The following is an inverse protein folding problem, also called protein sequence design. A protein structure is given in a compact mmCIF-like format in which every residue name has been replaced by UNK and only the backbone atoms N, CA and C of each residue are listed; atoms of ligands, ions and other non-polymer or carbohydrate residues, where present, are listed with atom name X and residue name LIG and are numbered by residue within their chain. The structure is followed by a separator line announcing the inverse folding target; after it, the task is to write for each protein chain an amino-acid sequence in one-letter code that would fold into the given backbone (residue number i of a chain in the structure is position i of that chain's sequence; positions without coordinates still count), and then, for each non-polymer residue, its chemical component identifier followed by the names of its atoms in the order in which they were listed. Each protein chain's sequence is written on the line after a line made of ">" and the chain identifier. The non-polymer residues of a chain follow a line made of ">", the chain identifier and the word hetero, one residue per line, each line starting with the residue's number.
data_IF_291863567268
#
_entry.id   IF_291863567268
#
_cell.length_a   1.000
_cell.length_b   1.000
_cell.length_c   1.000
_cell.angle_alpha   90.00
_cell.angle_beta   90.00
_cell.angle_gamma   90.00
#
_symmetry.space_group_name_H-M   'P 1'
#
loop_
_entity.id
_entity.type
_entity.pdbx_description
1 polymer ?
#
# COMPACT_ATOMS: atom_id res chain seq x y z
N UNK A 1 -17.82 -8.71 28.27
CA UNK A 1 -17.44 -6.51 28.11
C UNK A 1 -17.72 -6.20 27.01
N UNK A 2 -18.83 -5.48 26.71
CA UNK A 2 -19.66 -5.09 25.06
C UNK A 2 -18.60 -3.78 24.65
N UNK A 3 -17.47 -4.23 23.94
CA UNK A 3 -16.81 -3.44 23.31
C UNK A 3 -17.85 -2.85 21.95
N UNK A 4 -18.45 -1.49 22.27
CA UNK A 4 -19.32 -0.95 21.44
C UNK A 4 -18.18 -1.10 19.93
N UNK A 5 -18.83 -1.38 18.95
CA UNK A 5 -18.31 -1.56 17.48
C UNK A 5 -18.01 0.24 17.47
N UNK A 6 -17.27 0.28 16.82
CA UNK A 6 -16.95 1.50 16.09
C UNK A 6 -17.61 1.25 14.29
N UNK A 7 -19.02 2.20 14.59
CA UNK A 7 -19.72 2.69 12.91
C UNK A 7 -18.48 3.96 12.50
N UNK A 8 -17.90 3.66 10.94
CA UNK A 8 -17.83 4.63 10.37
C UNK A 8 -18.82 5.06 9.37
N UNK A 9 -19.46 6.08 9.49
CA UNK A 9 -20.29 6.75 8.11
C UNK A 9 -19.98 7.70 7.20
N UNK A 10 -19.81 7.48 6.25
CA UNK A 10 -20.10 8.52 5.22
C UNK A 10 -21.21 9.67 5.03
N UNK A 11 -21.14 10.78 5.60
CA UNK A 11 -22.20 11.99 5.55
C UNK A 11 -22.39 12.43 4.67
N UNK A 12 -23.70 12.73 3.93
CA UNK A 12 -23.11 14.19 2.62
C UNK A 12 -24.68 14.81 3.25
N UNK A 13 -24.65 15.98 3.03
CA UNK A 13 -25.64 17.09 3.92
C UNK A 13 -26.13 18.11 2.99
N UNK A 14 -27.06 18.45 2.66
CA UNK A 14 -27.74 19.70 1.68
C UNK A 14 -28.77 20.83 2.66
N UNK A 15 -28.42 21.93 1.97
CA UNK A 15 -29.45 23.00 2.63
C UNK A 15 -30.78 22.27 2.25
N UNK A 16 -31.58 22.49 3.13
CA UNK A 16 -33.36 22.53 2.69
C UNK A 16 -33.87 23.72 2.62
N UNK A 17 -34.11 24.34 1.41
CA UNK A 17 -34.75 25.49 0.93
C UNK A 17 -36.21 25.69 1.13
N UNK A 18 -36.88 26.66 1.53
CA UNK A 18 -38.36 26.44 1.43
C UNK A 18 -38.91 27.68 0.25
N UNK A 19 -40.06 27.58 0.12
CA UNK A 19 -40.75 28.22 -1.65
C UNK A 19 -40.17 29.77 -1.39
N UNK A 20 -39.49 30.27 -0.85
CA UNK A 20 -38.63 31.73 -0.53
C UNK A 20 -37.33 31.88 -0.96
N UNK A 21 -36.46 30.47 -0.98
CA UNK A 21 -35.26 30.84 -1.10
C UNK A 21 -34.68 30.51 0.40
N UNK A 22 -35.05 30.61 1.55
CA UNK A 22 -34.25 31.25 2.99
C UNK A 22 -34.29 29.31 3.34
N UNK A 23 -33.36 28.89 3.95
CA UNK A 23 -32.46 27.69 4.66
C UNK A 23 -33.75 27.46 5.73
N UNK A 24 -34.43 26.29 5.60
CA UNK A 24 -35.30 26.26 6.50
C UNK A 24 -35.08 24.94 7.32
N UNK A 25 -33.83 24.24 7.09
CA UNK A 25 -32.85 22.93 7.76
C UNK A 25 -32.00 22.27 6.53
N UNK A 26 -31.55 21.14 6.91
CA UNK A 26 -30.71 19.96 6.52
C UNK A 26 -31.53 18.98 6.13
N UNK A 27 -31.16 17.99 5.06
CA UNK A 27 -31.02 17.02 4.96
C UNK A 27 -30.15 16.20 4.71
N UNK A 28 -29.50 15.24 5.78
CA UNK A 28 -28.72 14.37 5.67
C UNK A 28 -28.70 12.64 5.36
N UNK A 29 -27.74 12.16 4.56
CA UNK A 29 -27.69 10.79 3.93
C UNK A 29 -26.60 10.69 4.60
N UNK A 30 -26.69 9.41 5.94
CA UNK A 30 -25.34 8.68 6.19
C UNK A 30 -25.44 7.17 5.69
N UNK A 31 -24.22 6.94 5.05
CA UNK A 31 -23.57 5.58 4.66
C UNK A 31 -23.09 4.66 5.31
N UNK A 32 -23.15 3.71 6.34
CA UNK A 32 -22.43 2.81 6.82
C UNK A 32 -20.91 2.47 5.84
N UNK A 33 -20.29 3.03 6.02
CA UNK A 33 -18.44 2.27 5.69
C UNK A 33 -17.57 1.65 6.31
N UNK A 34 -18.48 1.15 7.16
CA UNK A 34 -17.36 0.11 8.56
C UNK A 34 -16.58 -0.50 7.22
N UNK A 35 -17.70 -1.51 6.89
CA UNK A 35 -16.78 -2.69 6.76
C UNK A 35 -15.87 -2.15 4.96
N UNK A 36 -16.17 -1.38 4.72
CA UNK A 36 -15.04 -1.02 3.44
C UNK A 36 -14.17 -0.61 3.87
N UNK A 37 -14.53 0.17 5.41
CA UNK A 37 -13.22 1.04 5.67
C UNK A 37 -11.94 -0.10 6.48
N UNK A 38 -12.47 -0.82 6.87
CA UNK A 38 -12.03 -2.31 7.95
C UNK A 38 -11.17 -3.13 6.52
N UNK A 39 -12.04 -2.73 5.49
CA UNK A 39 -11.41 -3.90 4.34
C UNK A 39 -9.96 -3.16 3.68
N UNK A 40 -10.29 -1.68 3.78
CA UNK A 40 -9.16 -1.10 3.32
C UNK A 40 -8.14 -0.70 4.41
N UNK A 41 -8.42 -0.67 5.16
CA UNK A 41 -6.96 -0.76 6.16
C UNK A 41 -6.29 -2.43 6.44
N UNK A 42 -7.31 -3.30 6.57
CA UNK A 42 -6.57 -4.35 6.44
C UNK A 42 -5.83 -4.47 4.67
N UNK A 43 -6.20 -4.30 4.19
CA UNK A 43 -5.61 -4.42 2.62
C UNK A 43 -3.93 -3.77 2.76
N UNK A 44 -4.29 -2.18 3.26
CA UNK A 44 -2.65 -1.47 3.45
C UNK A 44 -2.31 -2.49 4.69
N UNK A 45 -2.51 -2.91 5.71
CA UNK A 45 -1.66 -3.31 6.55
C UNK A 45 -0.95 -4.10 5.97
N UNK A 46 -1.80 -5.54 5.08
CA UNK A 46 -1.18 -6.59 5.24
C UNK A 46 -0.10 -6.36 3.62
N UNK A 47 -0.30 -5.01 3.22
CA UNK A 47 1.06 -5.10 1.99
C UNK A 47 1.86 -4.42 2.29
N UNK A 48 1.66 -3.36 3.62
CA UNK A 48 2.95 -2.93 4.29
C UNK A 48 3.57 -4.25 4.77
N UNK A 49 3.14 -5.07 5.52
CA UNK A 49 3.93 -6.23 6.07
C UNK A 49 4.49 -7.36 5.10
N UNK A 50 4.21 -7.68 3.67
CA UNK A 50 4.62 -8.10 2.71
C UNK A 50 5.55 -7.63 2.40
N UNK A 51 5.42 -6.61 1.95
CA UNK A 51 6.85 -5.47 1.12
C UNK A 51 8.07 -5.16 2.04
N UNK A 52 7.71 -5.20 3.60
CA UNK A 52 9.16 -5.29 4.62
C UNK A 52 9.48 -6.89 4.96
N UNK A 53 8.59 -7.91 4.96
CA UNK A 53 9.30 -8.97 5.10
C UNK A 53 9.86 -9.49 3.50
N UNK A 54 9.35 -9.13 2.22
CA UNK A 54 9.90 -9.06 0.71
C UNK A 54 12.11 -8.30 0.85
N UNK A 55 11.34 -7.13 1.59
CA UNK A 55 12.52 -6.68 1.51
C UNK A 55 14.24 -7.19 2.14
N UNK A 56 13.75 -8.19 3.10
CA UNK A 56 14.87 -8.78 3.48
C UNK A 56 15.80 -10.33 2.66
N UNK A 57 14.59 -10.89 1.88
CA UNK A 57 15.63 -11.89 1.10
C UNK A 57 16.12 -11.05 -0.33
N UNK A 58 14.87 -10.03 -0.66
CA UNK A 58 15.83 -9.36 -2.08
C UNK A 58 17.02 -8.43 -1.99
N UNK A 59 17.25 -7.90 -0.55
CA UNK A 59 18.67 -7.61 0.09
C UNK A 59 19.70 -8.21 -0.06
N UNK A 60 18.97 -9.87 0.46
CA UNK A 60 20.38 -10.93 1.02
C UNK A 60 20.87 -11.44 -0.14
N UNK A 61 19.39 -11.50 -1.66
CA UNK A 61 20.07 -11.61 -3.29
C UNK A 61 20.97 -10.64 -4.19
N UNK A 62 20.58 -9.52 -3.22
CA UNK A 62 21.72 -8.17 -4.27
C UNK A 62 22.94 -8.49 -3.35
N UNK A 63 22.86 -8.78 -2.36
CA UNK A 63 24.16 -8.46 -2.04
C UNK A 63 25.08 -9.52 -1.73
N UNK A 64 24.54 -11.24 -1.57
CA UNK A 64 25.35 -12.13 -2.25
C UNK A 64 25.63 -12.26 -3.48
N UNK A 65 25.30 -11.54 -4.53
CA UNK A 65 25.22 -11.23 -5.99
C UNK A 65 26.49 -10.39 -6.06
N UNK A 66 26.27 -9.24 -5.43
CA UNK A 66 27.47 -8.46 -5.07
C UNK A 66 29.20 -9.02 -4.71
N UNK A 67 28.62 -9.69 -3.87
CA UNK A 67 30.10 -10.10 -2.44
C UNK A 67 30.47 -11.34 -3.83
N UNK A 68 29.40 -12.32 -4.70
CA UNK A 68 30.33 -13.06 -5.15
C UNK A 68 31.15 -12.55 -6.53
N UNK A 69 30.34 -11.43 -7.11
CA UNK A 69 31.19 -10.97 -8.13
C UNK A 69 32.43 -9.95 -8.15
N UNK A 70 32.84 -9.88 -6.61
CA UNK A 70 33.66 -9.31 -6.33
C UNK A 70 34.95 -10.22 -6.71
N UNK A 71 34.98 -11.38 -6.34
CA UNK A 71 35.70 -12.23 -6.65
C UNK A 71 36.07 -13.34 -7.65
N UNK A 72 35.25 -13.10 -8.61
CA UNK A 72 34.42 -13.57 -9.81
C UNK A 72 35.87 -13.16 -10.94
N UNK A 73 36.42 -13.72 -11.33
CA UNK A 73 37.06 -13.65 -12.51
C UNK A 73 36.85 -14.21 -14.15
N UNK A 74 36.12 -15.14 -14.02
CA UNK A 74 35.24 -15.58 -15.17
C UNK A 74 34.17 -13.85 -15.54
N UNK A 75 34.30 -13.47 -17.07
CA UNK A 75 33.36 -12.67 -17.35
C UNK A 75 32.10 -13.39 -17.63
N UNK A 76 31.77 -14.46 -17.95
CA UNK A 76 30.79 -14.62 -18.51
C UNK A 76 29.93 -14.61 -16.61
N UNK A 77 30.60 -15.39 -15.68
CA UNK A 77 29.75 -15.68 -14.87
C UNK A 77 29.84 -14.23 -13.95
N UNK A 78 30.50 -13.17 -14.55
CA UNK A 78 30.38 -11.93 -13.89
C UNK A 78 29.15 -11.57 -14.40
N UNK A 79 29.01 -11.57 -15.55
CA UNK A 79 27.98 -11.02 -16.25
C UNK A 79 26.54 -11.61 -15.61
N UNK A 80 26.61 -12.57 -15.50
CA UNK A 80 25.09 -13.47 -14.57
C UNK A 80 24.91 -12.91 -13.18
N UNK A 81 25.92 -12.93 -12.67
CA UNK A 81 26.10 -12.16 -11.05
C UNK A 81 25.15 -11.07 -11.21
N UNK A 82 25.98 -9.91 -12.24
CA UNK A 82 24.94 -8.41 -12.10
C UNK A 82 23.95 -8.48 -13.08
N UNK A 83 23.25 -9.49 -13.54
CA UNK A 83 22.00 -9.92 -13.89
C UNK A 83 20.87 -10.25 -12.65
N UNK A 84 21.46 -10.32 -11.65
CA UNK A 84 20.71 -11.27 -10.92
C UNK A 84 20.73 -9.90 -9.86
N UNK A 85 21.68 -9.21 -9.40
CA UNK A 85 21.32 -7.97 -8.93
C UNK A 85 20.78 -6.88 -9.77
N UNK A 86 20.66 -6.78 -10.69
CA UNK A 86 19.80 -5.78 -11.75
C UNK A 86 18.18 -6.51 -11.20
N UNK A 87 18.20 -7.46 -11.35
CA UNK A 87 16.64 -8.18 -11.62
C UNK A 87 16.26 -8.31 -10.08
N UNK A 88 17.00 -7.91 -8.84
CA UNK A 88 16.77 -8.06 -7.07
C UNK A 88 16.25 -6.52 -7.18
N UNK A 89 17.39 -5.67 -7.88
CA UNK A 89 17.03 -3.74 -7.43
C UNK A 89 15.66 -3.77 -8.09
N UNK A 90 15.56 -4.03 -9.38
CA UNK A 90 13.79 -3.63 -10.18
C UNK A 90 13.15 -4.50 -9.30
N UNK A 91 12.90 -5.39 -8.61
CA UNK A 91 11.90 -5.77 -8.12
C UNK A 91 11.96 -5.19 -6.67
N UNK A 92 13.02 -4.92 -5.77
CA UNK A 92 12.54 -3.57 -4.74
C UNK A 92 11.73 -2.35 -5.67
N UNK A 93 12.48 -2.05 -6.51
CA UNK A 93 12.20 -0.94 -7.32
C UNK A 93 9.87 -1.02 -7.59
N UNK A 94 9.63 -2.44 -8.31
CA UNK A 94 8.34 -2.77 -8.08
C UNK A 94 7.56 -2.81 -7.01
N UNK A 95 8.32 -3.97 -6.05
CA UNK A 95 7.87 -3.86 -4.61
C UNK A 95 7.35 -2.28 -4.03
N UNK A 96 8.37 -1.40 -4.26
CA UNK A 96 8.21 -0.11 -3.65
C UNK A 96 6.50 0.34 -4.50
N UNK A 97 6.84 0.47 -5.65
CA UNK A 97 5.95 1.18 -6.32
C UNK A 97 4.46 0.19 -5.88
N UNK A 98 4.04 -0.89 -5.81
CA UNK A 98 3.12 -1.62 -5.69
C UNK A 98 2.81 -0.86 -3.96
N UNK A 99 3.47 -0.70 -3.20
CA UNK A 99 3.14 0.05 -2.07
C UNK A 99 2.54 1.49 -1.92
N UNK A 100 3.25 2.36 -2.86
CA UNK A 100 3.12 3.66 -3.03
C UNK A 100 1.99 3.88 -4.00
N UNK A 101 1.39 3.05 -4.56
CA UNK A 101 0.17 3.34 -5.15
C UNK A 101 -1.05 2.60 -4.14
N UNK A 102 -0.65 1.53 -3.39
CA UNK A 102 -1.78 1.26 -2.46
C UNK A 102 -2.14 2.16 -0.93
N UNK A 103 -0.86 3.24 -0.80
CA UNK A 103 -0.78 3.93 0.13
C UNK A 103 -1.61 5.40 -0.45
N UNK A 104 -1.78 5.75 -1.12
CA UNK A 104 -2.60 6.56 -2.35
C UNK A 104 -3.98 6.71 -2.25
N UNK A 105 -4.52 6.61 -1.03
CA UNK A 105 -5.78 7.35 -0.94
C UNK A 105 -6.09 7.99 -0.02
#
# INVERSE_FOLDING_TARGET
>A
GNQAGVVVLLLSATARLDSTGAIVGVVSIGQDITQHKSLEERKMTFMAVISHELRSPIHGICGLSEAMALTEQDVKRKKKLNMIKNCSTRLLDLVTDIMDTSAMR
#
